data_IF_056837611859
#
_entry.id   IF_056837611859
#
_cell.length_a   1.000
_cell.length_b   1.000
_cell.length_c   1.000
_cell.angle_alpha   90.00
_cell.angle_beta   90.00
_cell.angle_gamma   90.00
#
_symmetry.space_group_name_H-M   'P 1'
#
loop_
_entity.id
_entity.type
_entity.pdbx_description
1 polymer ?
#
# COMPACT_ATOMS: atom_id res chain seq x y z
N UNK A 1 9.81 -14.86 3.71
CA UNK A 1 8.99 -15.95 3.77
C UNK A 1 9.71 -16.80 2.79
N UNK A 2 8.90 -18.41 2.77
CA UNK A 2 9.75 -19.36 1.73
C UNK A 2 8.59 -19.38 0.62
N UNK A 3 8.99 -19.59 -0.48
CA UNK A 3 7.95 -19.61 -1.60
C UNK A 3 7.71 -21.29 -1.66
N UNK A 4 7.83 -22.25 -0.97
CA UNK A 4 7.70 -23.98 -1.07
C UNK A 4 6.40 -24.06 -0.31
N UNK A 5 5.88 -22.66 0.72
CA UNK A 5 4.41 -23.08 0.53
C UNK A 5 3.31 -22.60 0.07
N UNK A 6 3.61 -22.28 -1.48
CA UNK A 6 2.78 -21.36 -2.25
C UNK A 6 2.71 -22.52 -3.28
N UNK A 7 1.76 -22.36 -4.62
CA UNK A 7 1.58 -23.15 -5.12
C UNK A 7 2.93 -22.60 -6.81
N UNK A 8 3.64 -23.50 -7.42
CA UNK A 8 4.32 -23.55 -8.23
C UNK A 8 3.43 -22.60 -9.35
N UNK A 9 4.63 -22.41 -10.43
CA UNK A 9 4.04 -21.75 -11.28
C UNK A 9 2.99 -20.73 -11.46
N UNK A 10 2.57 -20.04 -10.50
CA UNK A 10 1.34 -18.98 -10.36
C UNK A 10 1.87 -17.40 -10.03
N UNK A 11 1.61 -16.60 -10.48
CA UNK A 11 1.92 -15.01 -9.79
C UNK A 11 0.65 -15.04 -8.70
N UNK A 12 2.23 -14.58 -7.06
CA UNK A 12 0.70 -14.14 -6.51
C UNK A 12 0.89 -12.36 -6.42
N UNK A 13 -0.19 -12.06 -5.99
CA UNK A 13 0.11 -10.63 -5.49
C UNK A 13 0.00 -10.14 -3.95
N UNK A 14 0.79 -9.61 -3.34
CA UNK A 14 0.84 -9.42 -2.01
C UNK A 14 0.06 -8.31 -1.44
N UNK A 15 -0.70 -8.11 -0.68
CA UNK A 15 -1.91 -7.38 0.14
C UNK A 15 -1.61 -6.96 1.58
N UNK A 16 -1.26 -5.70 1.78
CA UNK A 16 -1.22 -5.51 3.33
C UNK A 16 -2.60 -5.15 3.95
N UNK A 17 -2.77 -5.41 5.07
CA UNK A 17 -4.70 -5.76 5.06
C UNK A 17 -4.36 -4.55 6.47
N UNK A 18 -4.52 -3.62 6.20
CA UNK A 18 -4.88 -2.24 7.26
C UNK A 18 -6.19 -1.90 7.69
N UNK A 19 -6.24 -0.81 8.97
CA UNK A 19 -7.42 -0.19 8.83
C UNK A 19 -6.98 1.08 9.46
N UNK A 20 -7.03 2.27 9.88
CA UNK A 20 -6.76 3.94 10.23
C UNK A 20 -7.68 3.78 11.89
N UNK A 21 -7.00 4.17 12.48
CA UNK A 21 -7.96 4.52 13.76
C UNK A 21 -8.21 6.20 13.72
N UNK A 22 -9.67 6.71 13.85
CA UNK A 22 -10.50 7.86 13.93
C UNK A 22 -9.35 8.77 14.08
N UNK A 23 -8.18 8.80 14.96
CA UNK A 23 -7.59 9.96 15.31
C UNK A 23 -5.85 9.48 14.42
N UNK A 24 -5.96 8.97 13.54
CA UNK A 24 -4.79 8.87 12.51
C UNK A 24 -3.83 9.97 12.01
N UNK A 25 -3.14 10.14 11.81
CA UNK A 25 -2.49 11.43 11.69
C UNK A 25 -0.89 11.09 11.10
N UNK A 26 -0.21 11.28 10.45
CA UNK A 26 1.14 11.71 9.95
C UNK A 26 1.71 10.84 8.71
N UNK A 27 0.08 10.14 8.58
CA UNK A 27 0.69 8.91 7.45
C UNK A 27 0.33 9.18 6.10
N UNK A 28 -0.49 10.16 5.42
CA UNK A 28 -0.72 10.76 3.90
C UNK A 28 0.45 11.97 3.68
N UNK A 29 1.21 12.38 4.37
CA UNK A 29 2.37 13.33 3.99
C UNK A 29 3.68 12.66 2.92
N UNK A 30 3.79 11.39 3.21
CA UNK A 30 4.91 11.16 2.06
C UNK A 30 4.24 10.16 1.63
N UNK A 31 4.42 9.24 0.53
CA UNK A 31 4.21 8.05 0.00
C UNK A 31 5.62 7.05 0.69
N UNK A 32 4.58 5.99 1.03
CA UNK A 32 5.95 5.17 1.54
C UNK A 32 6.29 4.22 0.32
N UNK A 33 7.58 3.63 0.12
CA UNK A 33 8.17 2.81 -0.71
C UNK A 33 7.34 1.72 -0.32
N UNK A 34 7.20 0.71 -1.46
CA UNK A 34 6.97 -0.50 -1.09
C UNK A 34 8.20 -1.45 -2.42
N UNK A 35 8.42 -2.68 -1.52
CA UNK A 35 9.16 -3.33 -1.99
C UNK A 35 9.00 -5.15 -2.19
N UNK A 36 9.14 -5.85 -3.33
CA UNK A 36 9.51 -7.62 -3.24
C UNK A 36 10.43 -7.72 -3.77
N UNK A 37 11.13 -8.60 -3.18
CA UNK A 37 12.30 -9.23 -3.13
C UNK A 37 12.51 -10.68 -3.49
N UNK A 38 12.82 -11.43 -4.89
CA UNK A 38 12.57 -12.56 -4.49
C UNK A 38 14.02 -13.34 -5.29
N UNK A 39 14.66 -13.87 -4.25
CA UNK A 39 16.52 -13.97 -4.61
C UNK A 39 16.82 -13.17 -4.82
N UNK A 40 17.47 -12.78 -5.99
CA UNK A 40 18.12 -11.64 -6.55
C UNK A 40 17.32 -10.57 -7.16
N UNK A 41 16.16 -10.68 -7.84
CA UNK A 41 15.51 -10.12 -8.07
C UNK A 41 14.72 -8.92 -7.31
N UNK A 42 14.80 -7.34 -7.44
CA UNK A 42 13.86 -6.72 -6.49
C UNK A 42 12.71 -5.39 -7.48
N UNK A 43 12.05 -5.60 -7.10
CA UNK A 43 11.37 -4.07 -7.49
C UNK A 43 10.42 -3.48 -6.59
N UNK A 44 10.64 -2.29 -6.93
CA UNK A 44 10.03 -0.99 -5.80
C UNK A 44 9.09 -0.31 -6.60
N UNK A 45 8.11 0.43 -5.67
CA UNK A 45 6.69 1.22 -6.19
C UNK A 45 6.65 2.38 -5.15
N UNK A 46 5.41 3.06 -4.95
CA UNK A 46 5.54 3.83 -3.94
C UNK A 46 3.74 3.89 -3.89
N UNK A 47 3.22 4.29 -2.50
CA UNK A 47 1.47 4.38 -2.00
C UNK A 47 1.68 5.35 -1.13
N UNK A 48 0.82 6.31 -1.35
CA UNK A 48 0.32 6.91 -0.52
C UNK A 48 -0.60 6.42 0.58
N UNK A 49 -0.77 6.46 1.57
CA UNK A 49 -1.16 5.71 3.16
C UNK A 49 -2.22 6.97 3.35
N UNK A 50 -3.57 7.25 2.57
CA UNK A 50 -4.19 8.13 2.98
C UNK A 50 -5.36 7.43 3.46
N UNK A 51 -5.94 7.84 4.85
CA UNK A 51 -7.39 6.90 5.34
C UNK A 51 -8.49 7.47 4.77
N UNK A 52 -8.68 7.97 3.17
CA UNK A 52 -9.63 9.32 3.63
C UNK A 52 -10.13 9.15 1.65
N UNK A 53 -10.39 7.61 1.19
CA UNK A 53 -10.81 7.63 -0.01
C UNK A 53 -12.65 8.70 -0.13
N UNK A 54 -13.04 8.35 1.05
CA UNK A 54 -14.45 8.45 1.51
C UNK A 54 -14.65 9.85 1.71
N UNK A 55 -14.45 10.91 2.75
CA UNK A 55 -14.79 12.03 3.03
C UNK A 55 -14.78 13.45 2.52
N UNK A 56 -15.85 13.75 1.45
CA UNK A 56 -16.10 14.67 1.06
C UNK A 56 -15.83 15.24 2.09
N UNK A 57 -14.47 16.47 2.38
CA UNK A 57 -14.34 17.47 2.97
C UNK A 57 -15.68 18.22 3.61
N UNK A 58 -16.64 18.11 4.29
CA UNK A 58 -17.84 19.15 4.76
C UNK A 58 -16.79 20.64 3.44
N UNK A 59 -17.40 21.46 3.07
CA UNK A 59 -17.20 22.65 2.47
C UNK A 59 -17.58 23.23 4.08
N UNK A 60 -16.16 23.77 4.82
CA UNK A 60 -16.09 24.23 5.47
C UNK A 60 -15.18 25.41 6.47
N UNK A 61 -14.77 26.18 5.52
CA UNK A 61 -14.27 27.58 6.03
C UNK A 61 -12.51 27.24 7.03
N UNK A 62 -11.68 26.99 5.68
CA UNK A 62 -10.59 27.85 6.21
C UNK A 62 -9.73 27.75 4.95
N UNK A 63 -9.85 28.95 4.54
CA UNK A 63 -8.82 30.15 3.62
C UNK A 63 -7.76 29.86 4.27
N UNK A 64 -6.22 28.99 2.40
CA UNK A 64 -5.05 29.11 2.97
C UNK A 64 -5.17 29.44 1.73
N UNK A 65 -4.85 30.28 0.85
CA UNK A 65 -4.35 30.87 -0.23
C UNK A 65 -2.92 30.08 -1.17
N UNK A 66 -2.48 28.95 -0.41
CA UNK A 66 -1.38 28.33 -1.43
C UNK A 66 -1.15 27.12 -1.34
N UNK A 67 -2.17 26.29 -1.28
CA UNK A 67 -2.08 25.06 -2.00
C UNK A 67 -2.32 24.63 -3.34
N UNK A 68 -1.36 24.96 -4.09
CA UNK A 68 -1.82 24.12 -5.72
C UNK A 68 -2.40 22.90 -4.94
N UNK A 69 -3.76 22.62 -5.79
CA UNK A 69 -4.24 21.27 -5.59
C UNK A 69 -3.44 20.92 -6.51
N UNK A 70 -3.06 19.01 -6.36
CA UNK A 70 -3.39 18.28 -7.47
C UNK A 70 -4.62 18.00 -7.58
N UNK A 71 -4.90 18.31 -8.85
CA UNK A 71 -5.94 17.91 -9.05
C UNK A 71 -5.35 16.78 -9.99
N UNK A 72 -5.46 15.50 -9.43
CA UNK A 72 -5.54 13.94 -9.82
C UNK A 72 -6.04 13.08 -9.11
N UNK A 73 -7.53 13.44 -9.46
CA UNK A 73 -8.80 12.32 -9.24
C UNK A 73 -8.44 11.43 -10.36
N UNK A 74 -8.50 10.21 -10.41
CA UNK A 74 -8.94 9.48 -11.54
C UNK A 74 -7.59 8.93 -12.66
N UNK A 75 -6.56 9.16 -12.68
CA UNK A 75 -5.93 9.18 -13.95
C UNK A 75 -4.14 8.40 -13.24
N UNK A 76 -4.01 8.01 -12.33
CA UNK A 76 -2.59 7.12 -12.15
C UNK A 76 -2.92 6.04 -11.85
N UNK A 77 -3.72 5.46 -12.38
CA UNK A 77 -3.64 3.60 -12.52
C UNK A 77 -2.61 3.30 -13.66
N UNK A 78 -1.42 3.62 -12.97
CA UNK A 78 0.03 2.72 -13.81
C UNK A 78 1.00 3.06 -12.82
N UNK A 79 1.42 1.99 -11.75
CA UNK A 79 2.68 2.26 -11.22
C UNK A 79 2.94 2.71 -9.53
N UNK A 80 1.42 2.93 -9.26
CA UNK A 80 1.18 3.44 -7.97
C UNK A 80 0.30 2.00 -7.26
N UNK A 81 0.65 1.45 -6.02
CA UNK A 81 0.00 0.09 -5.73
C UNK A 81 -1.46 0.73 -4.98
N UNK A 82 -2.34 0.01 -5.90
CA UNK A 82 -4.11 0.33 -5.67
C UNK A 82 -4.42 0.14 -4.13
N UNK A 83 -5.39 1.10 -3.15
CA UNK A 83 -5.89 0.60 -2.21
C UNK A 83 -7.45 0.88 -2.27
N UNK A 84 -8.11 -0.53 -1.82
CA UNK A 84 -9.53 -0.41 -1.98
C UNK A 84 -9.86 -1.10 -0.41
N UNK A 85 -11.23 -0.21 -0.40
CA UNK A 85 -11.72 -0.90 0.70
C UNK A 85 -12.56 -1.91 0.51
N UNK A 86 -12.85 -3.17 1.73
CA UNK A 86 -12.85 -4.08 1.68
C UNK A 86 -14.50 -4.17 2.38
N UNK A 87 -15.60 -4.89 2.10
CA UNK A 87 -16.98 -4.91 2.76
C UNK A 87 -16.95 -5.36 4.78
N UNK A 88 -16.40 -5.81 5.15
CA UNK A 88 -15.76 -5.70 6.85
C UNK A 88 -14.93 -4.51 6.89
N UNK A 89 -14.68 -3.58 6.14
CA UNK A 89 -14.33 -2.02 6.72
C UNK A 89 -12.82 -2.51 6.62
N UNK A 90 -11.81 -3.32 6.23
CA UNK A 90 -10.31 -3.29 5.96
C UNK A 90 -10.28 -2.36 5.10
N UNK A 91 -8.92 -1.97 4.77
CA UNK A 91 -8.61 -1.62 3.24
C UNK A 91 -7.30 -1.94 2.73
N UNK A 92 -7.15 -3.05 1.84
CA UNK A 92 -6.14 -3.64 1.30
C UNK A 92 -5.21 -3.02 0.13
N UNK A 93 -4.08 -2.87 0.31
CA UNK A 93 -3.02 -2.30 0.01
C UNK A 93 -1.94 -3.41 -0.85
N UNK A 94 -2.18 -3.28 -2.39
CA UNK A 94 -1.21 -3.95 -3.32
C UNK A 94 0.40 -3.43 -3.28
N UNK A 95 0.95 -4.38 -2.56
CA UNK A 95 2.66 -4.14 -2.42
C UNK A 95 3.32 -4.87 -3.98
N UNK A 96 2.55 -5.48 -4.38
CA UNK A 96 3.00 -5.72 -6.08
C UNK A 96 2.48 -6.95 -6.22
N UNK A 97 3.12 -8.13 -7.41
CA UNK A 97 3.46 -8.77 -7.26
C UNK A 97 4.63 -9.89 -7.72
N UNK A 98 4.49 -11.46 -7.24
CA UNK A 98 5.90 -11.98 -7.61
C UNK A 98 5.44 -13.60 -8.28
N UNK A 99 6.73 -13.98 -9.24
CA UNK A 99 5.70 -15.29 -9.97
C UNK A 99 6.51 -15.94 -8.94
N UNK A 100 6.07 -17.87 -8.82
CA UNK A 100 6.81 -18.92 -8.35
C UNK A 100 6.98 -19.95 -9.69
N UNK A 101 8.57 -19.93 -9.58
CA UNK A 101 9.25 -20.68 -10.64
C UNK A 101 9.46 -21.84 -10.44
N UNK A 102 9.40 -22.37 -8.73
CA UNK A 102 9.22 -24.01 -8.78
C UNK A 102 10.16 -24.30 -7.61
N UNK A 103 11.62 -23.19 -7.25
CA UNK A 103 12.43 -23.48 -6.52
C UNK A 103 12.02 -22.43 -5.76
N UNK A 104 12.63 -23.17 -4.23
CA UNK A 104 12.64 -22.31 -3.11
C UNK A 104 13.29 -21.49 -2.96
N UNK A 105 12.79 -20.05 -2.71
CA UNK A 105 13.06 -18.85 -2.59
C UNK A 105 12.87 -18.23 -1.34
N UNK A 106 14.06 -17.42 -0.65
CA UNK A 106 12.89 -16.31 0.02
C UNK A 106 12.51 -15.14 -0.62
N UNK A 107 11.01 -14.35 0.31
CA UNK A 107 10.73 -13.54 -0.24
C UNK A 107 10.67 -12.87 0.45
N UNK A 108 10.57 -11.40 0.27
CA UNK A 108 11.08 -9.96 1.44
C UNK A 108 10.03 -9.36 0.46
N UNK A 109 9.19 -9.11 1.79
CA UNK A 109 7.84 -7.98 0.89
C UNK A 109 8.21 -6.48 2.04
N UNK A 110 8.29 -5.48 1.91
CA UNK A 110 8.22 -4.34 2.34
C UNK A 110 7.16 -3.07 2.32
N UNK A 111 7.09 -2.60 3.09
CA UNK A 111 5.80 -1.19 3.13
C UNK A 111 7.16 0.22 3.91
N UNK A 112 7.41 0.98 3.53
CA UNK A 112 8.63 1.40 4.70
C UNK A 112 8.37 3.23 4.06
N UNK A 113 8.05 4.45 4.84
CA UNK A 113 8.63 5.75 4.57
C UNK A 113 9.41 6.12 5.08
N UNK A 114 10.59 6.28 4.33
CA UNK A 114 12.23 6.88 4.78
C UNK A 114 12.39 8.28 4.34
N UNK A 115 11.47 8.59 4.47
CA UNK A 115 11.82 10.36 4.12
C UNK A 115 11.15 11.30 5.13
N UNK A 116 10.02 10.99 5.73
CA UNK A 116 9.69 11.88 7.06
C UNK A 116 10.29 12.00 8.12
N UNK A 117 10.06 13.06 9.09
CA UNK A 117 10.51 13.35 10.48
C UNK A 117 9.54 13.58 11.50
N UNK A 118 8.18 13.38 10.56
CA UNK A 118 6.92 13.48 11.03
C UNK A 118 6.39 12.69 12.22
N UNK A 119 5.87 12.98 13.65
CA UNK A 119 5.23 11.58 14.41
C UNK A 119 3.81 11.26 13.45
N UNK A 120 3.84 9.82 13.38
CA UNK A 120 2.91 9.13 12.94
C UNK A 120 2.08 8.04 13.81
N UNK A 121 0.97 7.95 13.38
CA UNK A 121 -0.43 6.93 14.28
C UNK A 121 -1.43 6.76 13.72
N UNK A 122 -1.85 5.49 14.72
CA UNK A 122 -3.08 5.38 14.21
C UNK A 122 -3.58 4.16 12.79
N UNK A 123 -2.31 3.52 12.66
CA UNK A 123 -2.12 2.40 11.74
C UNK A 123 -2.10 1.31 12.23
N UNK A 124 -3.40 0.54 11.73
CA UNK A 124 -3.85 -1.10 12.46
C UNK A 124 -3.76 -1.51 11.07
N UNK A 125 -2.43 -3.06 11.67
CA UNK A 125 -1.73 -3.83 11.04
C UNK A 125 -2.82 -5.15 10.78
N UNK A 126 -3.35 -5.45 10.22
CA UNK A 126 -4.00 -7.22 10.56
C UNK A 126 -2.84 -8.32 10.03
N UNK A 127 -2.29 -7.99 8.53
CA UNK A 127 -1.19 -8.52 8.05
C UNK A 127 -1.10 -8.63 6.81
N UNK A 128 -0.46 -9.58 6.12
CA UNK A 128 -0.37 -9.79 4.72
C UNK A 128 -0.81 -10.64 3.84
N UNK A 129 -1.95 -10.50 3.38
CA UNK A 129 -2.67 -11.71 2.16
C UNK A 129 -1.64 -11.75 1.19
N UNK A 130 -1.57 -13.33 0.49
CA UNK A 130 -0.83 -13.61 -0.88
C UNK A 130 -2.30 -14.40 -1.51
N UNK A 131 -2.62 -13.53 -2.67
CA UNK A 131 -3.59 -13.89 -3.54
C UNK A 131 -2.85 -14.65 -4.87
N UNK A 132 -3.22 -15.83 -5.47
CA UNK A 132 -3.18 -15.91 -6.66
C UNK A 132 -3.83 -14.97 -7.76
N UNK A 133 -3.31 -14.66 -8.77
CA UNK A 133 -3.58 -13.39 -9.87
C UNK A 133 -4.34 -14.17 -10.77
N UNK A 134 -3.85 -15.36 -11.35
CA UNK A 134 -4.70 -15.75 -12.33
C UNK A 134 -4.30 -17.50 -11.89
#
# INVERSE_FOLDING_TARGET
MNTAMLSPKTVYAAYLVVKFADRAYGLDFLPSEISIEVGKSRTQGQVYLSPNEGRKRPLGHAHSPNRVEPLRSRLLQEEGGAICKRKDGWMEIELGSFFIDGNDKEVKISLKEVKGQHLKGGLIVEGIELRPKY
#
